data_IF_851001328820
#
_entry.id   IF_851001328820
#
_cell.length_a   1.000
_cell.length_b   1.000
_cell.length_c   1.000
_cell.angle_alpha   90.00
_cell.angle_beta   90.00
_cell.angle_gamma   90.00
#
_symmetry.space_group_name_H-M   'P 1'
#
loop_
_entity.id
_entity.type
_entity.pdbx_description
1 polymer ?
#
# COMPACT_ATOMS: atom_id res chain seq x y z
N UNK A 1 -2.06 -10.67 -18.38
CA UNK A 1 -2.52 -10.73 -16.63
C UNK A 1 -3.87 -10.19 -16.81
N UNK A 2 -4.66 -11.34 -16.35
CA UNK A 2 -6.16 -10.65 -16.10
C UNK A 2 -5.81 -9.17 -15.52
N UNK A 3 -6.92 -8.99 -15.40
CA UNK A 3 -7.49 -7.32 -14.70
C UNK A 3 -7.93 -8.00 -13.43
N UNK A 4 -7.47 -8.32 -12.13
CA UNK A 4 -8.22 -9.39 -11.43
C UNK A 4 -8.20 -8.30 -10.08
N UNK A 5 -9.50 -8.06 -9.81
CA UNK A 5 -10.59 -7.30 -8.75
C UNK A 5 -10.42 -8.29 -7.68
N UNK A 6 -10.33 -6.90 -6.62
CA UNK A 6 -10.42 -7.76 -5.27
C UNK A 6 -12.11 -6.85 -5.35
N UNK A 7 -12.66 -7.51 -4.28
CA UNK A 7 -14.13 -7.12 -3.90
C UNK A 7 -14.13 -8.18 -2.64
N UNK A 8 -14.64 -7.44 -1.52
CA UNK A 8 -15.48 -7.70 -0.27
C UNK A 8 -15.64 -6.43 1.19
N UNK A 9 -16.85 -7.33 1.68
CA UNK A 9 -17.30 -6.78 2.53
C UNK A 9 -16.28 -5.77 3.59
N UNK A 10 -16.71 -4.46 3.96
CA UNK A 10 -15.76 -3.65 4.92
C UNK A 10 -15.84 -4.17 6.29
N UNK A 11 -16.29 -5.32 6.91
CA UNK A 11 -15.90 -6.15 7.63
C UNK A 11 -14.64 -6.47 7.86
N UNK A 12 -14.18 -7.44 6.41
CA UNK A 12 -13.02 -7.36 6.61
C UNK A 12 -11.78 -6.32 6.86
N UNK A 13 -12.21 -5.10 6.54
CA UNK A 13 -11.00 -4.08 7.13
C UNK A 13 -10.46 -3.75 8.76
N UNK A 14 -11.58 -4.40 9.59
CA UNK A 14 -11.60 -4.23 10.86
C UNK A 14 -10.92 -5.57 11.17
N UNK A 15 -9.88 -6.50 10.28
CA UNK A 15 -9.13 -7.52 11.26
C UNK A 15 -7.58 -7.02 11.05
N UNK A 16 -6.96 -6.94 11.94
CA UNK A 16 -5.07 -6.48 11.92
C UNK A 16 -4.35 -7.60 11.09
N UNK A 17 -4.21 -6.91 9.89
CA UNK A 17 -3.69 -8.01 9.49
C UNK A 17 -1.78 -8.11 9.33
N UNK A 18 -1.80 -7.77 11.03
CA UNK A 18 0.07 -6.78 10.59
C UNK A 18 1.39 -8.27 11.43
N UNK A 19 0.31 -9.68 11.42
CA UNK A 19 1.49 -10.86 11.45
C UNK A 19 1.84 -10.93 10.11
N UNK A 20 1.14 -10.60 9.08
CA UNK A 20 1.28 -11.15 8.08
C UNK A 20 2.09 -10.09 7.60
N UNK A 21 3.13 -10.79 6.71
CA UNK A 21 4.14 -10.22 6.07
C UNK A 21 3.60 -9.62 4.69
N UNK A 22 3.85 -8.41 4.10
CA UNK A 22 3.49 -7.98 2.93
C UNK A 22 3.57 -9.03 1.50
N UNK A 23 3.90 -10.10 1.69
CA UNK A 23 3.45 -11.22 0.79
C UNK A 23 2.61 -12.10 1.19
N UNK A 24 2.39 -12.62 2.52
CA UNK A 24 1.52 -13.35 2.96
C UNK A 24 0.42 -12.71 2.95
N UNK A 25 -0.03 -10.84 3.06
CA UNK A 25 -1.26 -10.20 2.80
C UNK A 25 -1.38 -10.32 1.11
N UNK A 26 -0.52 -10.06 0.42
CA UNK A 26 -1.07 -10.31 -1.32
C UNK A 26 -1.43 -11.77 -1.13
N UNK A 27 -1.09 -12.71 -1.03
CA UNK A 27 -1.57 -14.23 -1.13
C UNK A 27 -2.98 -14.01 -0.51
N UNK A 28 -3.05 -13.90 0.56
CA UNK A 28 -4.28 -13.62 1.24
C UNK A 28 -5.77 -12.98 0.28
N UNK A 29 -5.17 -11.69 -0.13
CA UNK A 29 -5.86 -10.88 -1.18
C UNK A 29 -6.28 -11.85 -2.41
N UNK A 30 -5.38 -12.01 -3.01
CA UNK A 30 -5.24 -12.83 -4.25
C UNK A 30 -6.68 -13.86 -3.73
N UNK A 31 -5.96 -15.18 -2.72
CA UNK A 31 -7.24 -15.74 -2.63
C UNK A 31 -8.73 -15.13 -1.74
N UNK A 32 -8.89 -14.03 -1.70
CA UNK A 32 -10.22 -13.44 -1.57
C UNK A 32 -10.70 -12.96 -2.99
N UNK A 33 -10.36 -12.88 -3.42
CA UNK A 33 -10.25 -12.14 -5.14
C UNK A 33 -10.68 -13.53 -5.58
N UNK A 34 -10.14 -14.73 -5.59
CA UNK A 34 -10.66 -15.92 -6.36
C UNK A 34 -11.83 -16.30 -5.75
N UNK A 35 -11.68 -16.55 -4.43
CA UNK A 35 -13.25 -17.62 -3.56
C UNK A 35 -14.13 -16.70 -3.71
N UNK A 36 -14.30 -15.24 -4.44
CA UNK A 36 -15.36 -14.34 -4.88
C UNK A 36 -15.97 -14.50 -5.63
N UNK A 37 -17.91 -14.92 -5.36
CA UNK A 37 -18.52 -15.48 -6.43
C UNK A 37 -18.64 -16.46 -6.16
N UNK A 38 -18.00 -17.62 -5.82
CA UNK A 38 -18.06 -19.05 -5.59
C UNK A 38 -18.42 -19.76 -4.41
N UNK A 39 -19.29 -19.05 -3.52
CA UNK A 39 -20.20 -19.28 -2.39
C UNK A 39 -19.19 -20.48 -1.45
N UNK A 40 -20.11 -21.16 -1.35
CA UNK A 40 -19.01 -22.01 -0.18
C UNK A 40 -18.56 -23.67 -1.06
N UNK A 41 -17.78 -23.61 -2.30
CA UNK A 41 -17.74 -23.89 -3.13
C UNK A 41 -15.79 -24.58 -2.43
N UNK A 42 -15.60 -25.81 -2.48
CA UNK A 42 -13.96 -26.10 -2.19
C UNK A 42 -13.63 -25.07 -3.72
N UNK A 43 -12.68 -24.02 -3.42
CA UNK A 43 -11.70 -23.97 -4.73
C UNK A 43 -10.41 -24.24 -4.84
N UNK A 44 -9.57 -24.82 -5.76
CA UNK A 44 -8.85 -25.58 -5.93
C UNK A 44 -7.39 -24.79 -6.14
N UNK A 45 -6.28 -24.24 -5.61
CA UNK A 45 -5.27 -23.53 -6.45
C UNK A 45 -3.87 -24.44 -6.79
N UNK A 46 -3.42 -24.69 -8.01
CA UNK A 46 -2.16 -24.94 -8.23
C UNK A 46 -0.95 -24.00 -7.53
N UNK A 47 -0.32 -24.71 -6.91
CA UNK A 47 0.91 -23.90 -6.16
C UNK A 47 1.38 -23.20 -7.54
N UNK A 48 1.79 -22.78 -8.82
CA UNK A 48 2.30 -22.05 -9.54
C UNK A 48 1.18 -20.89 -9.89
N UNK A 49 -0.37 -20.90 -9.71
CA UNK A 49 -1.10 -20.17 -9.15
C UNK A 49 -0.70 -18.89 -8.34
N UNK A 50 -0.62 -19.84 -7.28
CA UNK A 50 0.03 -19.20 -5.64
C UNK A 50 1.18 -18.25 -5.65
N UNK A 51 2.49 -19.12 -6.30
CA UNK A 51 3.22 -18.31 -6.55
C UNK A 51 2.71 -17.12 -7.52
N UNK A 52 2.32 -17.09 -8.76
CA UNK A 52 2.00 -15.88 -9.31
C UNK A 52 1.19 -15.14 -8.65
N UNK A 53 0.31 -15.51 -8.00
CA UNK A 53 -0.59 -14.11 -7.16
C UNK A 53 -0.39 -13.64 -6.38
N UNK A 54 0.50 -14.07 -5.23
CA UNK A 54 1.89 -13.45 -4.07
C UNK A 54 2.52 -12.85 -4.24
N UNK A 55 2.97 -12.65 -5.86
CA UNK A 55 4.12 -11.94 -6.56
C UNK A 55 5.48 -12.63 -5.62
N UNK A 56 5.66 -14.34 -5.45
CA UNK A 56 6.52 -15.01 -5.16
C UNK A 56 7.75 -15.06 -5.87
N UNK A 57 9.33 -14.21 -5.24
CA UNK A 57 10.35 -14.56 -6.01
C UNK A 57 11.31 -16.18 -5.66
N UNK A 58 10.90 -17.05 -6.39
CA UNK A 58 11.86 -18.18 -6.11
C UNK A 58 12.95 -17.75 -5.60
N UNK A 59 13.56 -17.83 -4.18
CA UNK A 59 14.95 -17.67 -4.06
C UNK A 59 15.51 -18.12 -3.23
N UNK A 60 14.80 -19.64 -2.95
CA UNK A 60 15.22 -21.02 -2.32
C UNK A 60 14.04 -21.92 -2.17
N UNK A 61 14.29 -22.63 -3.24
CA UNK A 61 13.52 -24.03 -3.64
C UNK A 61 12.87 -24.79 -2.76
N UNK A 62 13.13 -24.57 -1.22
CA UNK A 62 12.45 -25.19 -0.15
C UNK A 62 11.65 -24.42 0.63
N UNK A 63 11.40 -23.27 0.33
CA UNK A 63 10.79 -22.42 1.17
C UNK A 63 9.00 -22.02 1.04
N UNK A 64 9.03 -22.67 -0.09
CA UNK A 64 7.35 -22.26 -0.54
C UNK A 64 6.62 -22.61 0.00
N UNK A 65 6.51 -24.26 0.08
CA UNK A 65 5.44 -25.13 1.24
C UNK A 65 5.25 -23.97 2.86
N UNK A 66 6.43 -23.77 2.90
CA UNK A 66 6.94 -23.56 4.48
C UNK A 66 5.82 -22.20 4.33
N UNK A 67 6.23 -21.32 3.62
CA UNK A 67 5.84 -20.03 3.35
C UNK A 67 4.25 -19.91 2.91
N UNK A 68 3.66 -20.91 2.83
CA UNK A 68 2.43 -21.17 2.31
C UNK A 68 1.39 -21.87 3.62
N UNK A 69 2.25 -22.61 4.44
CA UNK A 69 1.85 -23.08 5.30
C UNK A 69 1.68 -22.43 6.62
N UNK A 70 2.79 -21.19 6.94
CA UNK A 70 3.26 -20.39 7.96
C UNK A 70 1.67 -19.35 7.90
N UNK A 71 1.71 -18.60 6.27
CA UNK A 71 0.41 -18.04 5.86
C UNK A 71 -1.16 -18.19 6.56
N UNK A 72 -0.76 -19.31 6.07
CA UNK A 72 -2.72 -20.23 6.64
C UNK A 72 -2.56 -20.59 7.69
N UNK A 73 -1.49 -20.84 8.82
CA UNK A 73 -1.83 -20.75 9.88
C UNK A 73 -2.24 -19.34 10.51
N UNK A 74 -2.07 -18.49 9.83
CA UNK A 74 -1.89 -16.86 9.63
C UNK A 74 -3.29 -16.62 9.94
N UNK A 75 -3.75 -17.38 9.17
CA UNK A 75 -5.19 -17.16 8.46
C UNK A 75 -6.42 -17.60 8.96
N UNK A 76 -6.04 -18.92 9.24
CA UNK A 76 -6.78 -19.78 10.16
C UNK A 76 -7.10 -19.43 11.45
N UNK A 77 -5.79 -18.39 12.22
CA UNK A 77 -5.72 -17.91 13.09
C UNK A 77 -6.75 -16.62 13.61
N UNK A 78 -6.72 -16.21 12.43
CA UNK A 78 -7.63 -14.93 12.13
C UNK A 78 -9.45 -15.76 12.50
N UNK A 79 -10.04 -14.76 13.79
CA UNK A 79 -11.13 -14.88 14.32
C UNK A 79 -12.13 -13.77 13.73
N UNK A 80 -13.11 -14.26 13.48
CA UNK A 80 -14.19 -13.02 12.93
C UNK A 80 -15.06 -13.37 14.20
N UNK A 81 -15.88 -12.35 14.27
CA UNK A 81 -16.70 -12.67 15.27
C UNK A 81 -17.63 -11.63 15.47
N UNK A 82 -19.15 -11.75 15.55
CA UNK A 82 -20.62 -10.52 15.60
C UNK A 82 -20.70 -10.54 17.19
N UNK A 83 -20.63 -9.27 17.67
CA UNK A 83 -21.22 -8.83 19.18
C UNK A 83 -22.26 -8.12 19.20
N UNK A 84 -23.49 -8.54 19.74
CA UNK A 84 -24.87 -7.89 19.82
C UNK A 84 -24.73 -6.81 20.34
N UNK A 85 -25.84 -5.78 20.40
CA UNK A 85 -25.99 -4.81 20.68
C UNK A 85 -25.68 -4.15 22.10
N UNK A 86 -26.43 -5.23 22.90
CA UNK A 86 -26.43 -5.36 24.39
C UNK A 86 -24.79 -6.20 24.71
N UNK A 87 -23.89 -6.81 24.13
CA UNK A 87 -22.88 -6.78 23.82
C UNK A 87 -23.05 -8.29 24.96
N UNK A 88 -24.03 -9.44 25.01
CA UNK A 88 -23.76 -10.57 25.76
C UNK A 88 -24.26 -11.70 25.29
N UNK A 89 -24.27 -11.58 23.77
CA UNK A 89 -24.70 -12.07 22.71
C UNK A 89 -23.05 -12.29 21.95
N UNK A 90 -21.98 -13.01 21.89
CA UNK A 90 -20.60 -13.31 21.25
C UNK A 90 -20.63 -14.76 20.42
N UNK A 91 -20.25 -14.37 19.20
CA UNK A 91 -20.29 -15.30 18.24
C UNK A 91 -18.75 -14.80 17.53
N UNK A 92 -18.13 -15.88 17.29
CA UNK A 92 -16.46 -16.20 16.82
C UNK A 92 -16.60 -17.49 15.99
N UNK A 93 -16.38 -16.96 14.72
CA UNK A 93 -15.95 -18.19 13.55
C UNK A 93 -14.51 -17.48 12.93
N UNK A 94 -13.82 -18.98 12.23
CA UNK A 94 -13.06 -18.52 11.40
C UNK A 94 -13.31 -18.09 9.87
N UNK A 95 -12.65 -17.83 8.82
CA UNK A 95 -12.63 -17.63 7.46
C UNK A 95 -13.34 -18.80 6.53
N UNK A 96 -12.02 -19.84 6.81
CA UNK A 96 -12.04 -21.06 5.76
C UNK A 96 -12.44 -22.22 7.12
N UNK A 97 -13.07 -23.06 6.07
CA UNK A 97 -13.43 -24.32 6.75
C UNK A 97 -12.48 -25.85 6.31
N UNK A 98 -12.41 -25.42 4.97
CA UNK A 98 -11.16 -26.46 4.22
C UNK A 98 -9.69 -25.78 3.78
N UNK A 99 -8.45 -26.46 4.54
CA UNK A 99 -7.64 -25.77 3.90
C UNK A 99 -6.04 -26.86 3.51
N UNK A 100 -6.83 -27.43 2.48
CA UNK A 100 -5.90 -28.99 2.36
C UNK A 100 -4.45 -28.73 1.54
N UNK A 101 -3.66 -29.01 1.83
CA UNK A 101 -2.42 -28.96 1.11
C UNK A 101 -1.84 -30.49 0.85
N UNK A 102 -2.02 -30.48 -0.61
CA UNK A 102 -1.88 -31.82 -1.78
C UNK A 102 -0.16 -31.75 -2.30
N UNK A 103 1.06 -31.70 -1.61
CA UNK A 103 2.29 -31.62 -1.94
C UNK A 103 2.47 -32.79 -2.93
N UNK A 104 2.43 -33.79 -2.58
CA UNK A 104 2.75 -35.05 -3.41
C UNK A 104 1.55 -35.84 -4.35
N UNK A 105 0.77 -34.66 -5.12
CA UNK A 105 -0.06 -34.75 -5.63
C UNK A 105 1.06 -34.85 -7.29
N UNK A 106 0.69 -35.35 -8.90
CA UNK A 106 1.60 -35.04 -9.49
C UNK A 106 1.17 -33.98 -10.24
N UNK A 107 0.22 -33.04 -9.78
CA UNK A 107 0.17 -31.27 -10.24
C UNK A 107 -0.29 -30.77 -8.55
N UNK A 108 1.09 -30.15 -7.38
CA UNK A 108 0.64 -29.89 -5.95
C UNK A 108 -0.50 -28.87 -6.06
N UNK A 109 -1.50 -28.90 -5.69
CA UNK A 109 -2.77 -28.19 -5.33
C UNK A 109 -2.83 -27.69 -3.80
N UNK A 110 -3.71 -26.59 -3.31
CA UNK A 110 -4.41 -26.37 -2.19
C UNK A 110 -5.91 -26.44 -2.60
N UNK A 111 -6.59 -26.80 -1.51
CA UNK A 111 -7.85 -26.51 -1.47
C UNK A 111 -8.40 -26.25 -0.69
N UNK A 112 -9.48 -24.83 -0.82
CA UNK A 112 -9.54 -23.65 0.17
C UNK A 112 -11.30 -23.58 0.02
N UNK A 113 -11.97 -23.87 0.96
CA UNK A 113 -13.45 -23.63 1.32
C UNK A 113 -13.73 -22.37 2.21
N UNK A 114 -14.58 -21.40 1.99
CA UNK A 114 -15.07 -20.53 2.74
C UNK A 114 -16.15 -21.16 3.55
N UNK A 115 -15.68 -20.49 5.16
CA UNK A 115 -17.08 -21.41 6.28
C UNK A 115 -17.98 -20.30 5.85
N UNK A 116 -19.15 -21.10 6.11
CA UNK A 116 -20.57 -20.87 5.47
C UNK A 116 -20.76 -19.44 6.10
N UNK A 117 -20.68 -19.57 7.56
CA UNK A 117 -20.68 -17.89 8.14
C UNK A 117 -19.96 -16.57 7.56
N UNK A 118 -19.07 -17.41 6.81
CA UNK A 118 -17.98 -16.34 6.35
C UNK A 118 -18.88 -15.76 4.80
N UNK A 119 -19.70 -16.52 4.04
CA UNK A 119 -19.42 -16.01 2.89
C UNK A 119 -20.09 -14.79 2.38
N UNK A 120 -21.06 -14.26 3.35
CA UNK A 120 -21.01 -12.40 3.41
C UNK A 120 -19.90 -11.52 2.76
N UNK A 121 -18.52 -12.03 3.95
CA UNK A 121 -17.24 -11.11 3.61
C UNK A 121 -16.86 -11.28 2.58
N UNK A 122 -17.19 -12.28 1.43
CA UNK A 122 -16.80 -12.57 0.13
C UNK A 122 -17.96 -12.34 -1.03
N UNK A 123 -19.04 -12.85 -0.94
CA UNK A 123 -20.19 -13.63 -1.88
C UNK A 123 -21.26 -12.33 -1.29
N UNK A 124 -22.44 -12.16 -1.72
CA UNK A 124 -23.14 -11.61 -1.83
C UNK A 124 -23.61 -10.20 -1.20
N UNK A 125 -22.49 -9.75 -1.38
CA UNK A 125 -21.59 -8.01 -1.14
C UNK A 125 -23.37 -7.12 -1.24
N UNK A 126 -24.14 -6.70 0.46
CA UNK A 126 -24.77 -5.69 0.35
C UNK A 126 -23.77 -4.13 -0.32
N UNK A 127 -22.77 -4.14 0.72
CA UNK A 127 -21.48 -3.11 0.55
C UNK A 127 -20.20 -3.53 0.01
N UNK A 128 -19.33 -2.62 -0.10
CA UNK A 128 -17.66 -3.23 -0.94
C UNK A 128 -16.90 -2.69 -0.81
N UNK A 129 -15.53 -2.95 -0.16
CA UNK A 129 -14.49 -2.26 -0.61
C UNK A 129 -13.98 -3.05 -2.15
N UNK A 130 -13.59 -2.28 -2.99
CA UNK A 130 -12.97 -2.66 -4.25
C UNK A 130 -11.47 -1.98 -4.77
N UNK A 131 -10.57 -2.35 -5.33
CA UNK A 131 -9.43 -2.08 -5.87
C UNK A 131 -8.87 -3.45 -7.08
N UNK A 132 -8.07 -2.81 -7.71
CA UNK A 132 -7.10 -3.61 -8.65
C UNK A 132 -6.00 -4.15 -7.59
N UNK A 133 -6.11 -5.52 -7.99
CA UNK A 133 -5.10 -6.18 -6.70
C UNK A 133 -3.85 -5.59 -7.58
N UNK A 134 -3.32 -5.81 -8.28
CA UNK A 134 -1.73 -5.12 -8.65
C UNK A 134 -1.33 -4.05 -7.85
N UNK A 135 -2.45 -2.78 -7.65
CA UNK A 135 -2.23 -2.18 -6.89
C UNK A 135 -1.43 -2.41 -5.48
N UNK A 136 -2.59 -3.06 -4.55
CA UNK A 136 -2.38 -3.72 -3.38
C UNK A 136 -1.09 -4.85 -3.53
N UNK A 137 -0.62 -5.35 -4.31
CA UNK A 137 0.41 -5.95 -4.48
C UNK A 137 2.01 -5.33 -4.57
N UNK A 138 1.82 -3.80 -5.71
CA UNK A 138 2.79 -3.67 -5.83
C UNK A 138 3.07 -2.47 -4.20
N UNK A 139 2.56 -2.28 -2.38
CA UNK A 139 2.29 -1.95 -1.76
C UNK A 139 4.04 -2.60 -0.74
N UNK A 140 5.00 -2.04 -0.39
CA UNK A 140 6.14 -3.06 0.17
C UNK A 140 5.77 -2.35 1.02
N UNK A 141 5.06 -1.68 2.29
CA UNK A 141 4.61 -1.24 3.48
C UNK A 141 3.82 -2.61 4.21
N UNK A 142 3.59 -2.89 4.97
CA UNK A 142 2.43 -3.69 5.88
C UNK A 142 1.34 -3.04 6.25
N UNK A 143 1.91 -1.37 6.58
CA UNK A 143 1.12 -0.56 7.45
C UNK A 143 1.11 0.70 5.83
N UNK A 144 1.42 0.44 4.83
CA UNK A 144 0.74 1.26 4.02
C UNK A 144 -0.70 0.21 3.15
N UNK A 145 -0.15 -1.24 3.22
CA UNK A 145 -1.13 -2.29 2.68
C UNK A 145 -2.40 -2.41 3.79
N UNK A 146 -2.49 -1.86 4.96
CA UNK A 146 -3.63 -1.88 5.43
C UNK A 146 -4.31 -0.47 5.44
N UNK A 147 -3.43 0.80 5.28
CA UNK A 147 -4.14 1.97 5.27
C UNK A 147 -4.63 1.88 3.81
N UNK A 148 -4.27 1.29 3.11
CA UNK A 148 -4.64 1.15 1.71
C UNK A 148 -6.50 0.89 1.29
N UNK A 149 -6.67 -0.34 2.11
CA UNK A 149 -7.39 -1.35 2.33
C UNK A 149 -8.43 0.14 3.19
N UNK A 150 -8.32 0.38 4.16
CA UNK A 150 -9.26 1.13 4.93
C UNK A 150 -9.47 2.04 4.50
N UNK A 151 -8.90 3.00 3.69
CA UNK A 151 -9.00 4.61 2.69
C UNK A 151 -9.71 3.91 1.47
N UNK A 152 -9.68 2.93 0.77
CA UNK A 152 -10.31 2.76 -0.47
C UNK A 152 -12.18 2.32 0.19
N UNK A 153 -12.16 1.74 0.95
CA UNK A 153 -13.51 2.29 1.83
C UNK A 153 -14.30 3.29 1.45
N UNK A 154 -13.75 4.33 1.14
CA UNK A 154 -14.61 5.58 1.69
C UNK A 154 -13.50 6.45 0.31
N UNK A 155 -13.85 5.91 -0.75
CA UNK A 155 -12.59 6.04 -2.07
C UNK A 155 -13.78 7.19 -2.72
N UNK A 156 -15.03 7.30 -2.68
CA UNK A 156 -15.84 8.25 -3.39
C UNK A 156 -16.36 9.12 -2.02
N UNK A 157 -15.44 9.15 -1.01
CA UNK A 157 -15.93 10.44 -0.13
C UNK A 157 -14.62 11.36 -0.23
N UNK A 158 -13.77 10.54 -0.53
CA UNK A 158 -12.52 11.54 -0.28
C UNK A 158 -12.19 11.48 1.09
N UNK A 159 -12.45 11.44 1.87
CA UNK A 159 -12.05 11.87 3.41
C UNK A 159 -12.41 10.24 4.65
N UNK A 160 -11.27 10.14 5.60
CA UNK A 160 -11.61 9.47 6.78
C UNK A 160 -11.08 10.10 7.83
N UNK A 161 -11.54 9.59 8.72
CA UNK A 161 -10.76 9.86 10.10
C UNK A 161 -10.58 8.80 11.22
N UNK A 162 -9.89 8.30 11.97
CA UNK A 162 -9.86 7.41 13.08
C UNK A 162 -9.63 8.13 13.64
N UNK A 163 -10.16 8.02 15.18
CA UNK A 163 -9.56 8.04 16.72
C UNK A 163 -8.19 7.54 17.22
N UNK A 164 -6.99 7.96 17.69
CA UNK A 164 -5.74 7.77 18.23
C UNK A 164 -5.42 6.30 17.95
N UNK A 165 -6.66 5.53 19.48
CA UNK A 165 -6.93 4.28 19.31
C UNK A 165 -7.67 3.23 18.15
N UNK A 166 -8.62 3.86 17.53
CA UNK A 166 -9.08 3.27 16.32
C UNK A 166 -7.62 2.46 15.31
N UNK A 167 -6.73 3.67 15.51
CA UNK A 167 -6.31 4.11 14.37
C UNK A 167 -4.81 3.21 15.12
N UNK A 168 -4.62 3.46 16.17
CA UNK A 168 -3.22 2.38 16.83
C UNK A 168 -4.29 1.02 16.72
N UNK A 169 -4.79 0.62 16.87
CA UNK A 169 -5.58 -0.71 16.95
C UNK A 169 -5.78 -1.44 15.71
N UNK A 170 -6.44 -0.60 14.47
CA UNK A 170 -6.20 -1.28 13.31
C UNK A 170 -5.12 -1.26 12.23
N UNK A 171 -4.35 -0.73 12.59
CA UNK A 171 -2.49 -1.11 12.37
C UNK A 171 -1.93 -1.80 12.98
N UNK A 172 -2.45 -2.21 14.46
CA UNK A 172 -2.07 -3.18 14.97
C UNK A 172 -0.48 -2.31 15.53
N UNK A 173 -0.51 -1.39 16.16
CA UNK A 173 0.75 -0.36 16.17
C UNK A 173 1.23 -0.53 17.38
N UNK A 174 2.61 -1.21 17.40
CA UNK A 174 3.09 -2.33 18.71
C UNK A 174 3.20 -0.69 19.92
N UNK A 175 3.35 -0.93 21.39
CA UNK A 175 3.40 -0.16 22.49
C UNK A 175 5.15 0.54 22.31
N UNK A 176 5.80 -0.37 21.72
CA UNK A 176 7.35 0.09 21.63
C UNK A 176 7.16 1.42 21.26
N UNK A 177 6.59 1.98 19.79
CA UNK A 177 6.14 2.88 18.90
C UNK A 177 5.46 4.03 19.58
N UNK A 178 4.83 4.17 20.67
CA UNK A 178 3.61 4.49 21.32
C UNK A 178 4.37 5.81 22.67
N UNK A 179 6.25 5.42 23.18
CA UNK A 179 6.58 5.82 23.69
C UNK A 179 7.33 7.43 23.19
N UNK A 180 7.11 7.65 21.59
CA UNK A 180 7.50 8.83 21.00
C UNK A 180 6.35 8.98 19.78
N UNK A 181 5.70 9.74 19.76
CA UNK A 181 5.22 10.56 18.67
C UNK A 181 5.89 10.36 17.62
N UNK A 182 7.61 10.44 17.29
CA UNK A 182 8.13 10.43 16.38
C UNK A 182 8.25 9.36 15.76
N UNK A 183 8.36 7.81 16.36
CA UNK A 183 8.16 6.88 16.03
C UNK A 183 6.94 6.43 15.03
N UNK A 184 5.43 6.82 15.49
CA UNK A 184 4.51 6.68 14.61
C UNK A 184 4.52 7.09 13.55
N UNK A 185 5.56 8.84 13.18
CA UNK A 185 5.63 9.42 12.25
C UNK A 185 6.53 8.50 11.23
N UNK A 186 7.39 8.39 11.61
CA UNK A 186 8.95 7.45 10.69
C UNK A 186 8.27 5.63 10.27
N UNK A 187 7.72 5.61 10.69
CA UNK A 187 7.67 3.97 10.76
C UNK A 187 6.63 3.88 10.43
N UNK A 188 5.22 4.49 10.74
CA UNK A 188 4.15 4.04 10.20
C UNK A 188 3.49 5.16 9.21
N UNK A 189 3.62 6.25 9.09
CA UNK A 189 2.99 7.76 8.52
C UNK A 189 3.55 7.97 7.25
N UNK A 190 5.10 7.76 7.42
CA UNK A 190 6.12 8.08 6.53
C UNK A 190 5.51 6.98 5.21
N UNK A 191 5.83 5.54 5.41
CA UNK A 191 5.67 4.68 4.69
C UNK A 191 4.44 4.51 4.11
N UNK A 192 3.35 4.67 4.85
CA UNK A 192 2.01 5.06 4.31
C UNK A 192 2.20 6.15 3.18
N UNK A 193 2.54 7.34 3.56
CA UNK A 193 2.53 8.78 2.53
C UNK A 193 3.49 8.44 1.48
N UNK A 194 4.74 7.76 1.41
CA UNK A 194 5.26 7.15 0.35
C UNK A 194 4.92 6.58 -0.66
N UNK A 195 3.68 5.81 -0.20
CA UNK A 195 3.14 4.48 -0.99
C UNK A 195 1.48 4.98 -1.48
N UNK A 196 1.07 5.68 -0.56
CA UNK A 196 -0.25 5.83 -0.76
C UNK A 196 -0.44 7.16 -1.77
N UNK A 197 0.73 8.09 -1.69
CA UNK A 197 -0.02 9.40 -2.30
C UNK A 197 0.00 8.90 -3.98
N UNK A 198 1.26 7.79 -5.03
CA UNK A 198 1.04 7.47 -5.99
C UNK A 198 -0.26 6.99 -6.13
N UNK A 199 -1.19 6.58 -5.59
CA UNK A 199 -2.37 5.95 -5.85
C UNK A 199 -4.02 6.91 -5.64
N UNK A 200 -3.36 7.92 -4.50
CA UNK A 200 -4.78 8.84 -3.98
C UNK A 200 -4.09 10.46 -4.49
N UNK A 201 -4.75 11.03 -5.48
CA UNK A 201 -4.38 12.17 -5.93
C UNK A 201 -4.84 13.04 -4.88
N UNK A 202 -3.94 13.51 -4.62
CA UNK A 202 -4.04 14.64 -3.37
C UNK A 202 -3.98 14.45 -1.86
N UNK A 203 -3.28 13.08 -2.04
CA UNK A 203 -3.51 12.41 -0.84
C UNK A 203 -2.78 13.12 0.59
N UNK A 204 -3.51 13.67 1.32
CA UNK A 204 -3.19 14.61 3.16
C UNK A 204 -3.84 13.82 4.13
N UNK A 205 -2.02 13.94 4.94
CA UNK A 205 -2.50 13.23 6.32
C UNK A 205 -1.83 13.90 7.35
N UNK A 206 -3.31 14.36 7.80
CA UNK A 206 -3.21 15.23 9.25
C UNK A 206 -3.88 14.56 10.69
N UNK A 207 -2.56 15.47 11.30
CA UNK A 207 -2.83 14.63 12.91
C UNK A 207 -3.89 15.70 13.38
N UNK A 208 -5.28 15.27 14.02
CA UNK A 208 -5.83 16.13 14.85
C UNK A 208 -5.18 16.61 16.51
N UNK A 209 -5.28 17.10 16.81
CA UNK A 209 -5.07 17.54 18.05
C UNK A 209 -5.95 17.81 19.37
N UNK A 210 -6.38 17.43 20.33
CA UNK A 210 -7.23 18.13 21.22
C UNK A 210 -6.94 19.37 21.81
N UNK A 211 -7.63 19.85 22.68
CA UNK A 211 -7.61 21.42 23.82
C UNK A 211 -6.29 21.03 24.80
N UNK A 212 -6.41 19.90 25.42
CA UNK A 212 -5.57 19.24 26.61
C UNK A 212 -4.31 20.51 26.34
N UNK A 213 -3.13 20.23 27.72
CA UNK A 213 -1.98 20.37 27.84
C UNK A 213 -1.40 19.73 27.04
N UNK A 214 -0.40 20.49 26.40
CA UNK A 214 0.53 19.72 25.08
C UNK A 214 0.35 19.09 24.04
N UNK A 215 -1.17 19.77 23.91
CA UNK A 215 -1.65 19.06 22.46
C UNK A 215 -1.58 17.62 21.77
N UNK A 216 -2.14 17.01 22.84
CA UNK A 216 -2.14 15.85 22.56
C UNK A 216 -2.82 15.21 20.92
N UNK A 217 -2.03 14.27 20.48
CA UNK A 217 -2.76 13.53 19.10
C UNK A 217 -3.97 13.20 19.74
N UNK A 218 -5.15 13.03 18.95
CA UNK A 218 -6.03 12.65 19.43
C UNK A 218 -6.93 11.67 18.20
N UNK A 219 -6.43 11.90 16.85
CA UNK A 219 -6.61 11.40 15.87
C UNK A 219 -6.18 11.85 14.65
N UNK A 220 -6.30 10.62 13.67
CA UNK A 220 -5.63 11.20 12.45
C UNK A 220 -6.76 11.29 11.31
N UNK A 221 -6.67 12.68 10.40
CA UNK A 221 -7.35 12.26 9.04
C UNK A 221 -6.77 12.15 7.96
N UNK A 222 -7.35 11.45 6.88
CA UNK A 222 -6.67 11.37 5.44
C UNK A 222 -7.89 11.86 4.82
N UNK A 223 -7.11 13.03 4.10
CA UNK A 223 -8.02 13.12 2.56
C UNK A 223 -7.94 13.08 1.49
N UNK A 224 -8.48 13.17 0.28
CA UNK A 224 -7.87 12.67 -1.06
C UNK A 224 -9.00 13.08 -2.12
N UNK A 225 -8.61 13.60 -3.16
CA UNK A 225 -9.62 13.83 -4.44
C UNK A 225 -10.35 12.61 -5.02
N UNK A 226 -11.92 12.77 -4.12
CA UNK A 226 -13.12 11.61 -4.65
C UNK A 226 -13.03 10.83 -6.01
N UNK A 227 -13.02 9.69 -5.99
CA UNK A 227 -13.15 8.88 -7.36
C UNK A 227 -14.77 9.23 -7.60
N UNK A 228 -14.56 9.09 -9.02
CA UNK A 228 -16.08 8.96 -9.34
C UNK A 228 -16.60 7.24 -9.11
N UNK A 229 -18.37 7.42 -9.07
CA UNK A 229 -18.70 6.49 -8.62
C UNK A 229 -18.31 5.43 -9.70
N UNK A 230 -18.54 5.57 -10.76
CA UNK A 230 -18.65 4.87 -11.67
C UNK A 230 -17.13 4.40 -12.51
N UNK A 231 -16.18 5.31 -11.65
CA UNK A 231 -14.23 4.86 -12.41
C UNK A 231 -14.00 3.58 -11.62
N UNK A 232 -14.01 2.62 -12.86
CA UNK A 232 -13.49 1.28 -12.95
C UNK A 232 -11.90 1.32 -12.15
N UNK A 233 -11.63 0.19 -11.73
CA UNK A 233 -9.61 -0.32 -10.88
C UNK A 233 -9.19 -0.58 -12.18
N UNK A 234 -9.39 -0.59 -13.11
CA UNK A 234 -8.71 -1.44 -14.21
C UNK A 234 -7.37 -0.79 -14.90
N UNK A 235 -6.35 -1.50 -15.09
CA UNK A 235 -5.44 -0.42 -15.22
C UNK A 235 -5.78 0.28 -16.85
N UNK A 236 -4.90 1.06 -17.35
CA UNK A 236 -5.05 1.92 -18.15
C UNK A 236 -3.91 1.44 -19.32
N UNK A 237 -3.16 0.61 -18.87
CA UNK A 237 -2.11 0.10 -19.18
C UNK A 237 -0.62 0.47 -18.51
N UNK A 238 0.45 0.12 -18.49
CA UNK A 238 1.60 0.01 -17.64
C UNK A 238 2.22 1.64 -17.29
N UNK A 239 2.05 2.14 -19.20
CA UNK A 239 2.85 3.96 -19.51
C UNK A 239 1.74 4.54 -18.25
N UNK A 240 0.48 4.27 -18.83
CA UNK A 240 -0.61 5.38 -17.98
C UNK A 240 -0.63 5.55 -16.91
N UNK A 241 -0.65 4.55 -16.27
CA UNK A 241 -0.46 4.13 -14.56
C UNK A 241 0.44 4.37 -13.89
N UNK A 242 1.43 4.50 -14.43
CA UNK A 242 3.18 4.62 -14.39
C UNK A 242 2.97 6.46 -13.88
N UNK A 243 2.73 7.06 -15.48
CA UNK A 243 2.65 8.57 -15.69
C UNK A 243 1.34 9.23 -14.64
N UNK A 244 0.55 8.47 -14.62
CA UNK A 244 -0.80 9.28 -13.41
C UNK A 244 -0.08 8.99 -11.89
N UNK A 245 1.10 7.99 -11.96
CA UNK A 245 1.03 7.99 -10.49
C UNK A 245 2.47 8.98 -10.20
N UNK A 246 3.67 8.90 -11.41
CA UNK A 246 4.12 10.16 -11.50
C UNK A 246 4.01 11.62 -11.11
N UNK A 247 2.58 11.78 -11.60
CA UNK A 247 1.82 12.96 -11.46
C UNK A 247 1.87 13.31 -10.13
N UNK A 248 1.10 12.43 -10.00
CA UNK A 248 0.11 12.70 -8.12
C UNK A 248 1.53 12.70 -7.39
N UNK A 249 2.58 12.11 -7.34
CA UNK A 249 3.81 12.61 -6.32
C UNK A 249 4.10 13.79 -6.50
N UNK A 250 4.14 14.22 -7.89
CA UNK A 250 5.43 15.40 -8.46
C UNK A 250 4.10 16.63 -7.90
N UNK A 251 2.91 16.42 -7.94
CA UNK A 251 1.74 17.41 -8.10
C UNK A 251 1.08 17.55 -6.08
N UNK A 252 1.67 16.78 -4.83
CA UNK A 252 1.15 16.62 -3.79
C UNK A 252 2.45 17.74 -3.15
N UNK A 253 1.57 18.60 -2.25
CA UNK A 253 2.55 19.39 -1.47
C UNK A 253 2.82 19.09 0.09
N UNK A 254 2.13 17.70 0.13
CA UNK A 254 2.55 17.53 1.52
C UNK A 254 3.71 16.39 1.53
N UNK A 255 4.35 16.43 0.06
CA UNK A 255 5.82 15.46 0.22
C UNK A 255 6.71 16.11 0.16
N UNK A 256 7.73 16.18 0.93
CA UNK A 256 8.91 17.10 0.76
C UNK A 256 9.76 16.31 -0.09
N UNK A 257 10.61 17.35 -0.88
CA UNK A 257 11.35 16.48 -2.36
C UNK A 257 11.92 15.20 -1.85
N UNK A 258 12.55 15.07 -0.55
CA UNK A 258 13.21 13.55 -0.16
C UNK A 258 11.68 12.05 -0.48
N UNK A 259 11.20 12.78 -0.01
CA UNK A 259 9.78 11.69 0.23
C UNK A 259 8.99 11.80 -1.33
N UNK A 260 9.00 12.61 -2.20
CA UNK A 260 8.85 12.48 -3.60
C UNK A 260 9.69 11.91 -4.24
N UNK A 261 11.06 11.79 -4.58
CA UNK A 261 12.53 11.14 -4.68
C UNK A 261 12.34 9.46 -4.27
N UNK A 262 11.92 9.12 -3.22
CA UNK A 262 11.68 7.98 -2.50
C UNK A 262 10.67 7.22 -3.23
N UNK A 263 9.30 8.09 -3.32
CA UNK A 263 8.00 7.86 -3.98
C UNK A 263 8.00 6.91 -5.40
N UNK A 264 9.02 8.33 -6.26
CA UNK A 264 9.32 7.30 -7.30
C UNK A 264 10.24 6.26 -7.96
N UNK A 265 11.49 6.16 -6.85
CA UNK A 265 11.92 4.95 -6.41
C UNK A 265 10.88 4.01 -6.16
N UNK A 266 9.71 4.06 -5.49
CA UNK A 266 9.01 2.78 -5.44
C UNK A 266 8.24 2.83 -6.49
N UNK A 267 7.63 3.68 -6.90
CA UNK A 267 6.99 3.56 -8.72
C UNK A 267 7.89 2.52 -9.80
N UNK A 268 9.00 3.18 -9.52
CA UNK A 268 9.75 2.94 -10.72
C UNK A 268 10.84 1.29 -10.33
N UNK A 269 10.70 0.91 -9.12
CA UNK A 269 11.08 0.02 -8.64
C UNK A 269 12.73 -0.16 -8.58
N UNK A 270 12.98 0.72 -7.72
CA UNK A 270 14.51 1.48 -7.75
C UNK A 270 14.99 1.22 -6.40
N UNK A 271 15.96 0.94 -6.32
CA UNK A 271 16.89 1.33 -4.97
C UNK A 271 16.28 2.63 -4.35
N UNK A 272 16.19 2.81 -2.74
CA UNK A 272 15.63 3.60 -2.46
C UNK A 272 17.34 4.53 -2.17
N UNK A 273 16.86 5.71 -2.98
CA UNK A 273 17.92 7.04 -3.05
C UNK A 273 18.38 7.36 -4.27
N UNK A 274 17.85 6.18 -5.54
CA UNK A 274 18.35 6.67 -6.48
C UNK A 274 18.35 8.19 -7.06
N UNK A 275 17.01 8.13 -6.80
CA UNK A 275 16.54 9.51 -7.92
C UNK A 275 16.73 10.80 -7.01
N UNK A 276 17.16 10.74 -5.75
CA UNK A 276 17.66 11.58 -5.03
C UNK A 276 19.09 11.94 -5.45
N UNK A 277 19.89 10.80 -5.52
CA UNK A 277 21.35 10.66 -6.34
C UNK A 277 21.12 11.14 -7.68
N UNK A 278 20.48 11.22 -8.48
CA UNK A 278 20.47 11.75 -10.17
C UNK A 278 20.05 13.22 -9.95
N UNK A 279 19.41 13.88 -9.06
CA UNK A 279 18.66 15.09 -9.29
C UNK A 279 19.58 16.20 -8.64
N UNK A 280 20.09 15.22 -7.75
CA UNK A 280 21.40 16.07 -7.13
C UNK A 280 22.98 15.97 -8.25
N UNK A 281 22.96 15.31 -8.87
CA UNK A 281 23.96 15.39 -9.89
C UNK A 281 23.64 16.07 -11.02
N UNK A 282 22.50 16.14 -11.17
CA UNK A 282 21.93 17.22 -12.04
C UNK A 282 22.24 18.66 -11.94
N UNK A 283 21.87 18.69 -10.81
CA UNK A 283 21.51 20.30 -9.90
C UNK A 283 23.15 20.64 -9.73
N UNK A 284 24.11 19.67 -9.47
CA UNK A 284 25.06 20.31 -9.08
C UNK A 284 25.94 20.60 -10.70
N UNK A 285 25.59 19.77 -12.17
CA UNK A 285 26.21 19.96 -13.02
C UNK A 285 25.92 21.16 -14.20
N UNK A 286 24.32 21.66 -13.47
CA UNK A 286 24.04 22.77 -14.25
C UNK A 286 24.45 23.72 -12.89
N UNK A 287 25.14 23.86 -12.27
CA UNK A 287 25.69 24.68 -11.36
C UNK A 287 26.87 25.16 -11.62
N UNK A 288 28.24 23.95 -12.43
CA UNK A 288 28.87 23.88 -12.81
C UNK A 288 28.95 24.50 -14.08
N UNK A 289 28.18 24.73 -15.33
CA UNK A 289 28.06 25.00 -16.15
C UNK A 289 27.90 25.92 -16.14
N UNK A 290 27.02 27.11 -15.33
CA UNK A 290 26.85 28.07 -14.99
C UNK A 290 28.01 28.71 -14.57
N UNK A 291 28.71 28.48 -14.22
CA UNK A 291 30.50 29.13 -13.43
C UNK A 291 30.96 28.71 -14.77
N UNK A 292 31.25 27.85 -15.53
CA UNK A 292 31.84 27.90 -16.77
C UNK A 292 31.59 28.57 -18.17
N UNK A 293 29.74 29.28 -17.89
CA UNK A 293 29.25 29.78 -19.00
C UNK A 293 29.81 31.29 -17.91
N UNK A 294 29.91 31.63 -17.10
CA UNK A 294 30.80 32.69 -16.39
C UNK A 294 32.02 33.38 -16.91
N UNK A 295 32.53 32.44 -16.27
CA UNK A 295 33.70 32.66 -16.85
C UNK A 295 34.64 32.91 -17.93
N UNK A 296 33.70 31.73 -19.02
CA UNK A 296 33.51 32.62 -20.45
C UNK A 296 33.32 34.08 -20.79
N UNK A 297 32.33 34.18 -20.37
CA UNK A 297 31.24 35.82 -20.69
C UNK A 297 32.56 36.62 -19.91
N UNK A 298 33.08 36.43 -18.30
CA UNK A 298 33.82 37.43 -18.16
C UNK A 298 35.41 37.75 -19.18
N UNK A 299 36.24 36.28 -19.47
CA UNK A 299 37.01 35.61 -20.47
C UNK A 299 36.84 37.26 -21.80
N UNK A 300 35.70 36.34 -22.15
CA UNK A 300 35.80 37.13 -23.57
C UNK A 300 35.51 38.95 -23.36
N UNK A 301 34.99 39.27 -21.90
CA UNK A 301 34.86 40.86 -21.76
C UNK A 301 36.08 41.60 -21.32
N UNK A 302 37.23 40.46 -21.18
CA UNK A 302 38.29 40.81 -20.68
C UNK A 302 39.39 41.34 -22.38
N UNK A 303 39.01 39.97 -22.93
CA UNK A 303 39.64 40.24 -24.46
C UNK A 303 39.09 41.30 -25.45
N UNK A 304 37.81 41.87 -24.81
CA UNK A 304 37.31 42.99 -25.87
C UNK A 304 38.04 44.28 -25.05
N UNK A 305 37.98 44.37 -23.87
CA UNK A 305 38.44 45.56 -23.54
C UNK A 305 40.33 46.09 -23.75
N UNK A 306 40.55 44.61 -24.04
CA UNK A 306 42.24 44.91 -24.11
C UNK A 306 42.02 45.32 -26.05
N UNK A 307 41.39 45.15 -26.74
CA UNK A 307 41.34 45.29 -27.93
C UNK A 307 40.91 46.81 -28.43
N UNK A 308 40.07 47.32 -27.43
CA UNK A 308 39.68 48.67 -27.17
C UNK A 308 40.58 49.63 -26.80
N UNK A 309 41.74 49.69 -26.38
CA UNK A 309 42.94 50.23 -26.12
C UNK A 309 43.99 50.74 -27.24
N UNK A 310 43.68 50.05 -28.18
CA UNK A 310 44.88 50.03 -29.22
C UNK A 310 43.98 50.79 -30.93
N UNK A 311 42.86 51.57 -30.73
CA UNK A 311 42.64 52.44 -31.81
C UNK A 311 42.68 53.57 -30.96
#
# INVERSE_FOLDING_TARGET
>A
MSNELVKYDPELNTIPLRKFTPIEMNLFFSIVSRMRDQGNKTVRFSFDQLKELSNYKPTANKRFIDDIENTYQKILSLRFGHRSKSGLNREFFVMFTEFEIKGEAEEPYVDIQIYPKALHLLNDLESWVRYALTEFRNLKSSYAKTMFRLIKQFRTTGYSYFSKEDFFELLDIPKSYWSSPSNVDKKVIKPIREELTPLFTGLTIRKKYGKGRGKPVIGYSFTWKPERKDANDFSQGKFQDERQKLFNIQHNDELSDKEKWRAIDKVKCLPLGTTEKQVLAEKQAEHDQKIRDQARQEALAELRKGFGNHA
#
